data_IF_031087021770
#
_entry.id   IF_031087021770
#
_cell.length_a   1.000
_cell.length_b   1.000
_cell.length_c   1.000
_cell.angle_alpha   90.00
_cell.angle_beta   90.00
_cell.angle_gamma   90.00
#
_symmetry.space_group_name_H-M   'P 1'
#
loop_
_entity.id
_entity.type
_entity.pdbx_description
1 polymer ?
#
# COMPACT_ATOMS: atom_id res chain seq x y z
N UNK A 1 77.02 -14.79 -0.17
CA UNK A 1 75.75 -14.92 0.51
C UNK A 1 74.78 -13.71 0.08
N UNK A 2 73.76 -14.69 -0.65
CA UNK A 2 72.71 -13.26 -1.24
C UNK A 2 71.45 -13.35 -0.47
N UNK A 3 71.16 -12.62 0.72
CA UNK A 3 70.21 -12.35 1.29
C UNK A 3 69.11 -12.08 0.79
N UNK A 4 67.63 -12.50 0.39
CA UNK A 4 67.03 -11.94 -0.31
C UNK A 4 65.88 -11.73 0.27
N UNK A 5 65.55 -10.67 0.70
CA UNK A 5 64.57 -9.62 1.00
C UNK A 5 63.02 -9.62 0.62
N UNK A 6 62.65 -10.85 1.11
CA UNK A 6 60.62 -10.68 0.68
C UNK A 6 60.27 -9.65 1.27
N UNK A 7 59.67 -9.14 0.61
CA UNK A 7 58.69 -7.92 1.39
C UNK A 7 57.59 -8.39 1.16
N UNK A 8 56.59 -8.51 2.21
CA UNK A 8 55.22 -9.04 1.86
C UNK A 8 54.40 -7.79 1.91
N UNK A 9 53.45 -7.42 0.51
CA UNK A 9 52.91 -6.76 0.41
C UNK A 9 51.40 -7.39 0.93
N UNK A 10 51.37 -6.18 2.54
CA UNK A 10 49.74 -6.47 3.11
C UNK A 10 48.72 -5.85 2.33
N UNK A 11 47.82 -6.31 1.15
CA UNK A 11 46.65 -5.62 1.07
C UNK A 11 45.81 -5.32 1.97
N UNK A 12 45.68 -3.97 2.30
CA UNK A 12 44.39 -3.62 3.22
C UNK A 12 43.55 -3.10 1.87
N UNK A 13 42.17 -4.49 2.12
CA UNK A 13 41.07 -4.26 1.77
C UNK A 13 40.04 -3.45 2.63
N UNK A 14 40.69 -2.21 1.87
CA UNK A 14 39.16 -1.18 2.47
C UNK A 14 37.91 -1.77 2.41
N UNK A 15 37.28 -2.37 3.10
CA UNK A 15 35.57 -2.75 2.29
C UNK A 15 34.99 -1.34 3.13
N UNK A 16 34.47 -0.61 1.93
CA UNK A 16 33.80 0.34 1.71
C UNK A 16 32.86 -0.05 2.02
N UNK A 17 32.06 -0.30 3.26
CA UNK A 17 30.55 -0.60 3.95
C UNK A 17 29.48 0.48 3.49
N UNK A 18 29.42 0.72 2.52
CA UNK A 18 28.14 1.55 1.65
C UNK A 18 27.18 1.89 2.83
N UNK A 19 26.78 2.36 3.94
CA UNK A 19 25.97 2.50 4.79
C UNK A 19 24.82 3.09 4.05
N UNK A 20 23.82 2.19 3.43
CA UNK A 20 22.51 2.33 2.84
C UNK A 20 21.84 3.38 3.55
N UNK A 21 21.16 4.58 3.59
CA UNK A 21 20.96 5.45 4.00
C UNK A 21 19.52 5.36 4.84
N UNK A 22 18.85 5.96 5.45
CA UNK A 22 17.39 5.67 6.32
C UNK A 22 16.51 5.62 5.12
N UNK A 23 16.09 4.75 4.50
CA UNK A 23 14.45 5.36 3.40
C UNK A 23 13.43 5.96 4.44
N UNK A 24 13.30 7.16 4.67
CA UNK A 24 12.72 8.03 5.36
C UNK A 24 11.50 8.41 4.71
N UNK A 25 11.68 8.24 3.41
CA UNK A 25 10.31 8.90 2.20
C UNK A 25 10.00 7.74 2.37
N UNK A 26 10.48 5.99 2.16
CA UNK A 26 9.45 5.20 2.17
C UNK A 26 8.51 4.72 3.60
N UNK A 27 9.63 4.95 4.41
CA UNK A 27 8.40 5.41 5.66
C UNK A 27 7.43 5.64 5.69
N UNK A 28 7.65 7.20 5.52
CA UNK A 28 6.69 7.88 5.33
C UNK A 28 5.60 7.56 4.03
N UNK A 29 6.22 7.36 3.29
CA UNK A 29 4.67 6.82 2.34
C UNK A 29 4.28 5.80 2.56
N UNK A 30 4.64 4.16 2.88
CA UNK A 30 3.86 3.51 3.77
C UNK A 30 3.25 3.74 4.57
N UNK A 31 3.61 4.61 5.44
CA UNK A 31 2.62 4.83 6.81
C UNK A 31 1.47 5.69 6.15
N UNK A 32 1.49 6.56 5.44
CA UNK A 32 0.45 7.24 4.56
C UNK A 32 -0.62 6.39 4.22
N UNK A 33 -0.21 5.55 3.06
CA UNK A 33 -0.81 4.75 2.20
C UNK A 33 -1.83 4.35 3.41
N UNK A 34 -1.09 3.51 4.15
CA UNK A 34 -1.47 2.31 5.32
C UNK A 34 -2.72 2.81 6.16
N UNK A 35 -2.40 4.38 6.68
CA UNK A 35 -3.62 5.07 7.33
C UNK A 35 -4.86 5.44 6.05
N UNK A 36 -4.52 5.86 4.91
CA UNK A 36 -5.71 6.24 4.11
C UNK A 36 -6.39 4.76 4.12
N UNK A 37 -5.87 3.62 3.32
CA UNK A 37 -6.42 2.32 3.38
C UNK A 37 -7.29 2.11 5.09
N UNK A 38 -6.56 2.47 5.85
CA UNK A 38 -7.39 1.99 7.33
C UNK A 38 -8.43 3.10 7.80
N UNK A 39 -8.13 4.09 7.07
CA UNK A 39 -9.42 5.37 7.07
C UNK A 39 -10.53 4.80 6.04
N UNK A 40 -10.88 3.96 5.37
CA UNK A 40 -11.59 3.72 4.49
C UNK A 40 -13.25 3.25 5.09
N UNK A 41 -14.28 3.01 4.77
CA UNK A 41 -15.35 2.41 5.10
C UNK A 41 -14.92 0.97 5.38
N UNK A 42 -15.74 0.65 6.56
CA UNK A 42 -15.80 -1.03 6.25
C UNK A 42 -16.54 -1.56 5.42
N UNK A 43 -17.63 -1.13 4.91
CA UNK A 43 -18.55 -1.80 4.17
C UNK A 43 -17.64 -1.66 2.58
N UNK A 44 -16.69 -0.48 2.49
CA UNK A 44 -15.98 -0.48 1.36
C UNK A 44 -15.17 -1.61 0.97
N UNK A 45 -14.48 -2.69 2.20
CA UNK A 45 -13.18 -3.10 2.46
C UNK A 45 -13.92 -4.47 2.20
N UNK A 46 -13.94 -5.30 1.18
CA UNK A 46 -14.18 -6.26 0.62
C UNK A 46 -13.42 -7.22 1.51
N UNK A 47 -13.49 -8.50 0.95
CA UNK A 47 -12.14 -9.44 1.45
C UNK A 47 -11.01 -9.48 0.93
N UNK A 48 -10.45 -8.92 -0.28
CA UNK A 48 -9.47 -8.90 -0.73
C UNK A 48 -8.68 -7.80 -0.59
N UNK A 49 -10.01 -6.25 -0.39
CA UNK A 49 -9.18 -5.24 0.71
C UNK A 49 -8.48 -5.21 1.36
N UNK A 50 -9.09 -6.07 2.18
CA UNK A 50 -9.37 -6.66 3.73
C UNK A 50 -7.38 -7.15 4.03
N UNK A 51 -7.45 -8.09 3.00
CA UNK A 51 -6.02 -9.18 2.57
C UNK A 51 -4.99 -8.26 2.65
N UNK A 52 -5.08 -7.42 1.76
CA UNK A 52 -4.13 -6.46 1.50
C UNK A 52 -3.76 -5.55 2.40
N UNK A 53 -4.74 -5.05 3.09
CA UNK A 53 -4.50 -4.09 4.25
C UNK A 53 -3.65 -4.65 5.47
N UNK A 54 -4.48 -5.74 5.74
CA UNK A 54 -3.82 -6.72 6.68
C UNK A 54 -2.47 -7.29 6.61
N UNK A 55 -1.68 -7.27 5.06
CA UNK A 55 -0.20 -7.27 4.73
C UNK A 55 0.33 -6.15 4.69
N UNK A 56 -0.29 -5.42 3.96
CA UNK A 56 0.56 -3.88 4.54
C UNK A 56 1.01 -3.82 5.60
N UNK A 57 0.25 -3.88 6.35
CA UNK A 57 0.19 -3.41 8.19
C UNK A 57 1.13 -4.27 8.28
N UNK A 58 1.68 -6.08 8.21
CA UNK A 58 2.39 -6.34 8.82
C UNK A 58 3.75 -6.08 8.16
N UNK A 59 3.71 -5.76 6.81
CA UNK A 59 4.84 -5.45 6.23
C UNK A 59 5.77 -4.28 6.77
N UNK A 60 4.67 -3.17 6.70
CA UNK A 60 5.15 -1.83 7.71
C UNK A 60 5.53 -2.39 9.15
N UNK A 61 4.93 -3.04 10.12
CA UNK A 61 5.83 -3.49 11.22
C UNK A 61 6.56 -3.77 10.70
N UNK A 62 6.87 -4.87 9.80
CA UNK A 62 8.12 -5.26 9.70
C UNK A 62 9.50 -4.67 9.16
N UNK A 63 9.04 -3.54 8.30
CA UNK A 63 10.03 -2.61 7.63
C UNK A 63 10.77 -1.25 8.25
N UNK A 64 9.96 -1.59 9.79
CA UNK A 64 10.07 -0.96 11.14
C UNK A 64 10.98 -0.88 12.03
N UNK A 65 11.13 -2.54 12.20
CA UNK A 65 11.98 -3.45 12.90
C UNK A 65 13.32 -3.84 12.19
N UNK A 66 13.09 -3.69 10.73
CA UNK A 66 14.54 -3.84 9.87
C UNK A 66 15.33 -2.46 10.13
N UNK A 67 14.44 -1.02 9.98
CA UNK A 67 15.16 -0.02 10.17
C UNK A 67 15.97 0.21 11.40
N UNK A 68 15.26 -0.50 12.96
CA UNK A 68 15.67 -0.53 14.24
C UNK A 68 16.86 -1.45 14.44
N UNK A 69 17.20 -2.20 13.54
CA UNK A 69 18.28 -3.31 13.04
C UNK A 69 19.43 -3.16 12.64
N UNK A 70 19.08 -1.54 12.02
CA UNK A 70 20.00 -0.98 10.48
C UNK A 70 20.04 -1.56 9.56
N UNK A 71 18.93 -2.90 9.03
CA UNK A 71 18.73 -3.40 7.99
C UNK A 71 17.95 -2.58 7.19
N UNK A 72 18.71 -1.06 6.82
CA UNK A 72 18.47 -0.25 5.73
C UNK A 72 17.62 -0.66 3.99
N UNK A 73 18.24 -1.49 3.67
CA UNK A 73 18.23 -1.72 2.37
C UNK A 73 16.91 -2.79 2.36
N UNK A 74 17.26 -3.79 3.27
CA UNK A 74 15.79 -4.53 3.32
C UNK A 74 14.37 -3.91 3.85
N UNK A 75 14.51 -2.81 4.36
CA UNK A 75 13.28 -2.46 5.42
C UNK A 75 13.08 -1.09 3.90
N UNK A 76 13.84 -1.00 2.62
CA UNK A 76 13.29 -0.02 1.72
C UNK A 76 12.17 -0.79 1.21
N UNK A 77 12.74 -2.30 0.50
CA UNK A 77 11.89 -2.91 0.10
C UNK A 77 10.71 -3.42 0.56
N UNK A 78 10.72 -3.88 2.13
CA UNK A 78 9.44 -3.99 2.40
C UNK A 78 8.34 -2.98 2.49
N UNK A 79 8.82 -1.52 3.09
CA UNK A 79 8.44 -0.80 2.76
C UNK A 79 7.34 -0.33 1.78
N UNK A 80 8.46 -0.17 0.74
CA UNK A 80 7.99 -0.34 -0.73
C UNK A 80 6.80 -1.48 -0.59
N UNK A 81 6.76 -2.72 -0.47
CA UNK A 81 5.67 -3.61 -0.76
C UNK A 81 4.83 -3.56 0.19
N UNK A 82 4.61 -2.68 1.47
CA UNK A 82 4.05 -1.95 2.22
C UNK A 82 2.69 -0.89 1.40
N UNK A 83 3.25 -0.21 0.76
CA UNK A 83 2.93 0.65 -0.09
C UNK A 83 2.10 0.26 -1.09
N UNK A 84 2.69 -0.88 -1.87
CA UNK A 84 1.87 -0.78 -2.96
C UNK A 84 0.61 -2.29 -2.63
N UNK A 85 1.35 -2.74 -1.40
CA UNK A 85 -0.50 -3.74 -0.72
C UNK A 85 -1.39 -2.93 -0.03
N UNK A 86 -0.77 -1.67 0.30
CA UNK A 86 -1.99 -0.19 0.95
C UNK A 86 -2.94 0.05 0.02
N UNK A 87 -2.11 0.27 -1.38
CA UNK A 87 -2.27 1.14 -2.70
C UNK A 87 -3.63 0.13 -3.27
N UNK A 88 -3.47 -1.45 -3.18
CA UNK A 88 -4.51 -2.38 -3.55
C UNK A 88 -5.44 -2.62 -3.22
N UNK A 89 -5.22 -2.53 -1.57
CA UNK A 89 -6.32 -2.30 -0.74
C UNK A 89 -7.59 -0.98 -1.28
N UNK A 90 -7.09 0.21 -0.49
CA UNK A 90 -7.29 1.62 -1.41
C UNK A 90 -8.36 1.41 -3.13
N UNK A 91 -7.41 0.89 -3.85
CA UNK A 91 -8.25 0.95 -5.14
C UNK A 91 -9.51 -0.09 -5.18
N UNK A 92 -9.12 -0.91 -4.66
CA UNK A 92 -10.34 -2.48 -4.19
C UNK A 92 -11.57 -1.71 -3.03
N UNK A 93 -11.07 -0.57 -2.51
CA UNK A 93 -12.24 0.03 -1.49
C UNK A 93 -13.02 0.82 -2.37
N UNK A 94 -11.86 1.52 -3.34
CA UNK A 94 -12.95 2.54 -3.95
C UNK A 94 -13.67 2.13 -5.36
N UNK A 95 -13.13 0.99 -5.90
CA UNK A 95 -14.06 0.60 -6.32
C UNK A 95 -15.35 -0.30 -6.02
N UNK A 96 -15.57 -0.64 -5.06
CA UNK A 96 -16.68 -0.59 -4.42
C UNK A 96 -17.34 0.09 -3.70
N UNK A 97 -17.22 1.32 -3.50
CA UNK A 97 -17.71 2.64 -3.21
C UNK A 97 -18.26 3.02 -4.67
N UNK A 98 -17.35 2.71 -5.42
CA UNK A 98 -18.60 3.21 -7.20
C UNK A 98 -19.14 2.50 -7.67
N UNK A 99 -18.85 1.50 -7.35
CA UNK A 99 -20.41 0.41 -7.77
C UNK A 99 -21.39 0.36 -6.74
N UNK A 100 -21.45 0.42 -5.17
CA UNK A 100 -22.85 1.08 -4.52
C UNK A 100 -23.27 2.13 -4.63
N UNK A 101 -22.36 3.28 -5.63
CA UNK A 101 -22.91 4.79 -5.77
C UNK A 101 -23.94 4.41 -7.00
N UNK A 102 -23.05 3.74 -7.86
CA UNK A 102 -23.90 3.20 -9.75
C UNK A 102 -24.96 2.13 -8.79
N UNK A 103 -25.13 1.73 -8.37
CA UNK A 103 -26.69 0.88 -7.52
C UNK A 103 -27.67 1.63 -7.25
N UNK A 104 -27.40 2.38 -6.34
CA UNK A 104 -27.96 3.49 -5.55
C UNK A 104 -28.62 4.35 -6.83
N UNK A 105 -27.57 5.09 -7.86
CA UNK A 105 -28.31 5.78 -8.84
C UNK A 105 -29.41 5.31 -9.40
N UNK A 106 -29.44 3.54 -9.86
CA UNK A 106 -29.75 3.02 -10.98
C UNK A 106 -31.35 2.63 -10.27
N UNK A 107 -31.15 2.51 -8.29
CA UNK A 107 -32.41 2.24 -8.34
C UNK A 107 -33.44 3.25 -8.03
N UNK A 108 -32.53 5.03 -7.86
CA UNK A 108 -33.47 6.14 -7.84
C UNK A 108 -34.12 6.57 -9.33
N UNK A 109 -33.40 6.14 -10.11
CA UNK A 109 -33.39 5.91 -11.46
C UNK A 109 -35.05 5.02 -12.05
N UNK A 110 -34.91 3.92 -11.58
CA UNK A 110 -35.90 3.01 -11.70
C UNK A 110 -37.42 3.79 -10.84
N UNK A 111 -37.05 3.99 -9.22
CA UNK A 111 -38.37 4.68 -8.78
C UNK A 111 -38.98 6.33 -9.34
N UNK A 112 -37.87 6.82 -10.22
CA UNK A 112 -38.82 8.14 -10.40
C UNK A 112 -39.44 7.55 -11.77
N UNK A 113 -38.77 6.45 -12.82
CA UNK A 113 -39.23 6.13 -13.57
C UNK A 113 -40.69 5.95 -13.30
N UNK A 114 -41.27 5.03 -11.97
CA UNK A 114 -42.37 4.51 -11.77
C UNK A 114 -43.27 5.01 -11.28
N UNK A 115 -42.74 6.04 -10.64
CA UNK A 115 -43.81 7.21 -9.89
C UNK A 115 -44.43 8.50 -11.75
N UNK A 116 -43.47 8.47 -12.63
CA UNK A 116 -43.64 9.19 -14.04
C UNK A 116 -44.82 8.26 -14.34
N UNK A 117 -44.40 6.56 -14.75
CA UNK A 117 -45.59 5.73 -14.89
C UNK A 117 -46.81 5.85 -14.67
N UNK A 118 -46.84 6.03 -13.08
CA UNK A 118 -48.36 5.77 -12.38
C UNK A 118 -49.20 7.22 -12.86
N UNK A 119 -48.49 8.61 -12.89
CA UNK A 119 -48.68 9.56 -12.79
C UNK A 119 -49.90 10.12 -14.19
N UNK A 120 -49.32 9.10 -15.35
CA UNK A 120 -49.83 9.18 -17.01
C UNK A 120 -51.02 8.25 -16.32
N UNK A 121 -50.77 6.99 -15.94
CA UNK A 121 -52.02 6.40 -16.01
C UNK A 121 -52.63 6.60 -15.17
N UNK A 122 -52.73 7.67 -14.22
CA UNK A 122 -53.64 8.00 -13.00
C UNK A 122 -54.27 9.86 -13.90
N UNK A 123 -53.74 10.26 -14.65
CA UNK A 123 -54.18 11.43 -15.53
C UNK A 123 -54.53 11.11 -16.97
N UNK A 124 -54.68 10.01 -17.46
CA UNK A 124 -55.46 9.59 -18.19
C UNK A 124 -56.80 8.91 -18.65
N UNK A 125 -57.67 9.15 -17.33
CA UNK A 125 -59.12 9.11 -16.79
C UNK A 125 -59.43 10.04 -16.31
#
# INVERSE_FOLDING_TARGET
MKTTMIAVAAVVLAGCGATTPVPADALTRAQQTVRSAEAMPTTALDPKAMQHLQLAKDQLSYGKRLLVEGENGDARWVLMRAEADAEAALYLAHAEVAKTDARQTIEAIRQAMSLVQQQKEGSGS
#
